data_IF_048061277864
#
_entry.id   IF_048061277864
#
_cell.length_a   1.000
_cell.length_b   1.000
_cell.length_c   1.000
_cell.angle_alpha   90.00
_cell.angle_beta   90.00
_cell.angle_gamma   90.00
#
_symmetry.space_group_name_H-M   'P 1'
#
loop_
_entity.id
_entity.type
_entity.pdbx_description
1 polymer ?
#
# COMPACT_ATOMS: atom_id res chain seq x y z
N UNK A 1 -5.06 24.85 -0.21
CA UNK A 1 -5.88 24.00 -1.55
C UNK A 1 -7.17 23.76 -2.18
N UNK A 2 -7.88 24.64 -2.76
CA UNK A 2 -9.12 24.72 -3.80
C UNK A 2 -9.95 23.21 -3.53
N UNK A 3 -10.88 23.27 -3.16
CA UNK A 3 -12.00 21.77 -2.92
C UNK A 3 -12.16 21.37 -4.07
N UNK A 4 -12.23 19.76 -4.03
CA UNK A 4 -12.41 19.48 -5.70
C UNK A 4 -13.92 19.35 -5.98
N UNK A 5 -13.61 19.57 -7.29
CA UNK A 5 -15.29 19.66 -7.64
C UNK A 5 -15.80 18.10 -7.51
N UNK A 6 -15.23 16.92 -7.78
CA UNK A 6 -15.66 16.09 -7.73
C UNK A 6 -14.93 14.87 -6.06
N UNK A 7 -15.49 14.13 -5.21
CA UNK A 7 -15.02 13.85 -4.13
C UNK A 7 -15.57 12.72 -4.06
N UNK A 8 -15.08 11.35 -3.55
CA UNK A 8 -16.01 9.87 -3.04
C UNK A 8 -17.08 10.33 -2.51
N UNK A 9 -17.01 11.19 -1.45
CA UNK A 9 -17.77 11.34 -0.38
C UNK A 9 -19.58 11.72 -1.33
N UNK A 10 -19.58 12.28 -2.88
CA UNK A 10 -20.41 12.66 -3.97
C UNK A 10 -20.51 11.36 -3.97
N UNK A 11 -19.75 10.58 -4.98
CA UNK A 11 -20.23 9.26 -5.56
C UNK A 11 -20.84 8.14 -4.52
N UNK A 12 -20.52 8.07 -3.17
CA UNK A 12 -21.05 7.30 -2.67
C UNK A 12 -22.39 8.02 -2.32
N UNK A 13 -23.20 9.27 -2.09
CA UNK A 13 -24.46 9.77 -1.94
C UNK A 13 -24.73 9.21 -3.47
N UNK A 14 -24.66 9.80 -4.48
CA UNK A 14 -25.07 9.15 -5.61
C UNK A 14 -25.46 7.80 -6.12
N UNK A 15 -24.27 6.92 -5.78
CA UNK A 15 -24.22 5.59 -6.69
C UNK A 15 -24.49 4.80 -5.13
N UNK A 16 -24.33 5.57 -4.03
CA UNK A 16 -24.60 4.57 -2.65
C UNK A 16 -25.23 3.33 -2.64
N UNK A 17 -26.71 3.71 -2.34
CA UNK A 17 -27.70 3.57 -1.77
C UNK A 17 -28.22 2.33 -2.66
N UNK A 18 -28.29 2.20 -3.82
CA UNK A 18 -28.61 1.39 -5.12
C UNK A 18 -27.29 0.13 -4.91
N UNK A 19 -26.41 0.66 -4.65
CA UNK A 19 -24.76 -0.19 -4.31
C UNK A 19 -25.25 -1.36 -3.48
N UNK A 20 -25.29 -0.41 -2.21
CA UNK A 20 -25.50 -1.08 -1.18
C UNK A 20 -26.85 -2.27 -1.15
N UNK A 21 -27.75 -1.54 -1.77
CA UNK A 21 -28.95 -2.58 -1.70
C UNK A 21 -28.89 -4.07 -2.61
N UNK A 22 -28.13 -3.51 -3.50
CA UNK A 22 -27.42 -5.05 -4.49
C UNK A 22 -26.44 -5.74 -3.83
N UNK A 23 -25.95 -5.08 -2.85
CA UNK A 23 -25.11 -6.14 -2.17
C UNK A 23 -25.44 -6.48 -0.70
N UNK A 24 -26.73 -6.30 -0.70
CA UNK A 24 -26.98 -6.85 0.85
C UNK A 24 -26.66 -8.16 1.08
N UNK A 25 -26.11 -8.47 2.49
CA UNK A 25 -25.43 -9.50 2.84
C UNK A 25 -24.35 -9.56 2.64
N UNK A 26 -23.65 -8.97 1.90
CA UNK A 26 -22.06 -9.07 1.45
C UNK A 26 -21.18 -8.23 1.48
N UNK A 27 -21.83 -7.22 2.61
CA UNK A 27 -21.11 -6.22 2.76
C UNK A 27 -21.23 -5.99 4.41
N UNK A 28 -19.63 -6.32 5.31
CA UNK A 28 -19.17 -5.68 6.87
C UNK A 28 -19.84 -4.40 6.89
N UNK A 29 -20.58 -4.99 7.70
CA UNK A 29 -20.79 -3.71 8.84
C UNK A 29 -19.45 -2.77 9.28
N UNK A 30 -18.45 -3.05 9.01
CA UNK A 30 -17.71 -2.14 8.93
C UNK A 30 -17.01 -1.55 7.50
N UNK A 31 -17.20 -2.28 6.64
CA UNK A 31 -17.25 -1.40 5.43
C UNK A 31 -18.39 -0.20 4.79
N UNK A 32 -19.57 -0.39 5.72
CA UNK A 32 -21.01 0.70 5.90
C UNK A 32 -20.10 1.59 7.02
N UNK A 33 -19.96 1.40 8.23
CA UNK A 33 -19.81 2.47 8.70
C UNK A 33 -18.61 3.62 8.22
N UNK A 34 -17.50 2.36 7.30
CA UNK A 34 -16.53 3.41 6.70
C UNK A 34 -17.14 4.16 4.99
N UNK A 35 -18.27 3.94 4.42
CA UNK A 35 -19.21 4.62 3.88
C UNK A 35 -20.16 5.89 4.29
N UNK A 36 -20.55 5.54 5.35
CA UNK A 36 -21.34 6.58 5.92
C UNK A 36 -20.11 7.92 6.44
N UNK A 37 -19.27 7.63 7.43
CA UNK A 37 -18.19 8.22 7.86
C UNK A 37 -17.57 8.86 6.52
N UNK A 38 -17.84 8.54 5.44
CA UNK A 38 -16.97 9.34 3.80
C UNK A 38 -18.05 10.30 4.12
N UNK A 39 -19.29 9.54 3.60
CA UNK A 39 -20.30 10.77 3.02
C UNK A 39 -20.79 11.85 3.99
N UNK A 40 -20.52 11.83 5.62
CA UNK A 40 -20.89 12.93 6.85
C UNK A 40 -19.50 13.37 6.52
N UNK A 41 -17.91 13.37 6.25
CA UNK A 41 -17.10 13.93 6.55
C UNK A 41 -16.99 15.54 6.08
N UNK A 42 -16.61 16.32 6.92
CA UNK A 42 -16.79 18.31 6.57
C UNK A 42 -18.22 18.42 5.96
N UNK A 43 -19.44 17.87 6.96
CA UNK A 43 -20.50 18.08 6.95
C UNK A 43 -21.02 18.37 7.73
N UNK A 44 -22.52 19.42 8.25
CA UNK A 44 -22.84 19.90 9.15
C UNK A 44 -22.94 18.40 10.48
N UNK A 45 -23.28 17.42 9.01
CA UNK A 45 -23.73 16.49 10.47
C UNK A 45 -22.70 16.04 11.26
N UNK A 46 -21.83 16.07 11.04
CA UNK A 46 -20.63 16.20 12.39
C UNK A 46 -20.22 17.29 13.29
N UNK A 47 -21.29 18.37 13.44
CA UNK A 47 -20.86 19.59 13.56
C UNK A 47 -19.59 20.17 12.90
N UNK A 48 -19.33 21.67 13.77
CA UNK A 48 -17.86 22.18 12.91
C UNK A 48 -17.97 23.75 14.00
N UNK A 49 -17.01 24.27 13.31
CA UNK A 49 -17.40 26.03 13.97
C UNK A 49 -17.20 26.73 12.71
N UNK A 50 -17.70 28.29 13.71
CA UNK A 50 -17.91 29.54 12.81
C UNK A 50 -16.73 30.07 13.27
N UNK A 51 -15.77 30.50 11.82
CA UNK A 51 -15.14 31.64 12.45
C UNK A 51 -15.73 32.70 11.44
N UNK A 52 -15.80 34.33 12.31
CA UNK A 52 -15.77 35.53 12.02
C UNK A 52 -14.50 35.94 11.60
N UNK A 53 -14.10 37.16 10.98
CA UNK A 53 -12.75 37.71 10.55
C UNK A 53 -13.17 39.36 11.33
N UNK A 54 -12.75 39.92 12.13
CA UNK A 54 -12.96 41.08 12.77
C UNK A 54 -12.52 41.99 12.38
N UNK A 55 -12.15 42.23 11.00
CA UNK A 55 -11.94 43.08 10.18
C UNK A 55 -12.53 43.49 9.49
N UNK A 56 -13.41 42.35 8.56
CA UNK A 56 -13.74 42.08 7.71
C UNK A 56 -15.53 41.83 7.19
N UNK A 57 -15.57 41.11 8.70
CA UNK A 57 -16.77 40.26 9.28
C UNK A 57 -17.01 39.05 8.14
N UNK A 58 -16.01 38.65 7.40
CA UNK A 58 -16.30 37.63 6.62
C UNK A 58 -16.29 35.99 7.44
N UNK A 59 -17.81 35.28 7.20
CA UNK A 59 -17.92 33.83 8.24
C UNK A 59 -17.45 33.23 6.95
N UNK A 60 -16.71 32.12 7.84
CA UNK A 60 -16.24 30.87 7.43
C UNK A 60 -16.72 29.72 8.16
N UNK A 61 -17.43 28.49 7.89
CA UNK A 61 -17.46 27.34 8.15
C UNK A 61 -16.76 26.67 7.94
N UNK A 62 -16.26 25.93 9.64
CA UNK A 62 -15.13 24.61 9.28
C UNK A 62 -15.77 23.04 9.45
N UNK A 63 -15.94 22.58 9.21
CA UNK A 63 -17.56 21.30 9.33
C UNK A 63 -16.05 20.25 9.94
N UNK A 64 -16.47 19.23 11.18
CA UNK A 64 -15.61 18.68 11.65
C UNK A 64 -15.08 17.17 10.46
N UNK A 65 -13.90 16.18 10.71
CA UNK A 65 -13.63 15.59 10.06
C UNK A 65 -14.05 14.12 10.71
N UNK A 66 -14.33 13.11 9.77
CA UNK A 66 -15.04 11.59 10.61
C UNK A 66 -13.65 10.85 11.06
N UNK A 67 -12.48 11.51 10.81
CA UNK A 67 -11.28 10.53 11.21
C UNK A 67 -11.03 9.74 10.83
N UNK A 68 -11.63 9.01 10.18
CA UNK A 68 -11.75 7.22 9.92
C UNK A 68 -10.29 7.40 8.18
N UNK A 69 -9.84 6.40 8.85
CA UNK A 69 -8.57 6.10 8.13
C UNK A 69 -8.92 5.83 6.48
N UNK A 70 -9.90 5.32 5.91
CA UNK A 70 -9.97 5.32 4.42
C UNK A 70 -10.78 6.17 3.98
N UNK A 71 -10.87 7.52 4.91
CA UNK A 71 -11.60 8.97 4.13
C UNK A 71 -10.36 9.69 3.34
N UNK A 72 -10.82 9.76 2.41
CA UNK A 72 -9.21 10.39 1.23
C UNK A 72 -9.12 12.06 2.32
N UNK A 73 -9.88 12.86 2.30
CA UNK A 73 -10.27 13.89 3.09
C UNK A 73 -9.18 14.41 4.37
N UNK A 74 -9.23 13.01 5.25
CA UNK A 74 -8.89 13.12 6.75
C UNK A 74 -7.51 13.20 7.21
N UNK A 75 -7.00 12.19 6.33
CA UNK A 75 -5.34 11.72 6.63
C UNK A 75 -4.38 12.56 6.65
N UNK A 76 -4.31 13.59 6.08
CA UNK A 76 -3.54 14.49 5.83
C UNK A 76 -2.66 15.14 6.79
N UNK A 77 -3.30 15.32 7.44
CA UNK A 77 -2.37 15.73 9.49
C UNK A 77 -1.73 14.13 10.13
N UNK A 78 -2.46 13.49 9.76
CA UNK A 78 -1.82 12.30 10.26
C UNK A 78 -0.62 11.96 9.90
N UNK A 79 -0.68 11.58 8.19
CA UNK A 79 0.44 11.38 7.81
C UNK A 79 1.62 12.52 7.68
N UNK A 80 1.35 13.29 8.45
CA UNK A 80 2.46 14.65 8.28
C UNK A 80 2.77 14.91 9.87
N UNK A 81 2.54 14.66 10.98
CA UNK A 81 2.61 14.29 12.00
C UNK A 81 3.56 12.72 11.91
N UNK A 82 3.34 11.47 11.11
CA UNK A 82 3.94 10.43 10.96
C UNK A 82 4.93 10.81 10.26
N UNK A 83 5.23 11.79 9.22
CA UNK A 83 6.48 11.55 8.74
C UNK A 83 7.21 13.02 9.50
N UNK A 84 7.28 13.75 10.18
CA UNK A 84 7.80 14.49 11.19
C UNK A 84 8.60 13.27 12.17
N UNK A 85 7.70 12.42 12.74
CA UNK A 85 8.12 11.16 13.52
C UNK A 85 9.39 10.50 12.72
N UNK A 86 9.12 10.28 11.53
CA UNK A 86 10.32 9.05 10.88
C UNK A 86 11.50 10.05 10.51
N UNK A 87 11.23 11.35 10.66
CA UNK A 87 12.42 12.10 10.11
C UNK A 87 13.61 12.29 11.14
N UNK A 88 13.11 12.01 11.73
CA UNK A 88 14.15 11.87 13.20
C UNK A 88 14.95 10.69 13.32
N UNK A 89 14.33 9.56 12.84
CA UNK A 89 15.03 8.47 12.68
C UNK A 89 15.94 8.01 11.16
N UNK A 90 15.88 8.52 10.82
CA UNK A 90 16.23 8.99 9.38
C UNK A 90 18.05 9.22 9.87
N UNK A 91 18.48 8.38 8.88
CA UNK A 91 20.23 8.38 8.99
C UNK A 91 21.13 8.71 7.64
N UNK A 92 22.32 9.62 8.52
CA UNK A 92 22.60 10.29 7.02
C UNK A 92 23.52 9.82 5.89
N UNK A 93 22.30 9.21 5.40
CA UNK A 93 23.03 7.64 4.01
C UNK A 93 22.14 7.43 3.10
N UNK A 94 22.69 7.19 1.86
CA UNK A 94 21.75 6.44 1.12
C UNK A 94 20.53 5.76 1.51
N UNK A 95 20.06 5.93 0.92
CA UNK A 95 18.66 5.31 0.79
C UNK A 95 18.05 4.41 -0.15
N UNK A 96 17.77 3.17 -0.33
CA UNK A 96 17.05 2.60 -1.54
C UNK A 96 15.04 1.87 -1.45
N UNK A 97 14.92 2.20 -2.43
CA UNK A 97 13.43 1.60 -2.38
C UNK A 97 13.73 0.69 -3.17
N UNK A 98 13.33 -0.26 -2.18
CA UNK A 98 12.72 -2.11 -2.61
C UNK A 98 11.34 -2.13 -2.51
N UNK A 99 10.92 -3.18 -3.69
CA UNK A 99 9.56 -3.43 -3.59
C UNK A 99 9.37 -4.99 -3.84
N UNK A 100 8.44 -5.43 -2.64
CA UNK A 100 8.59 -6.70 -3.21
C UNK A 100 6.48 -7.06 -3.56
N UNK A 101 6.64 -7.59 -4.80
CA UNK A 101 5.15 -7.88 -5.39
C UNK A 101 4.99 -9.58 -5.34
N UNK A 102 3.76 -9.64 -5.28
CA UNK A 102 3.19 -11.13 -5.22
C UNK A 102 2.52 -11.56 -6.71
N UNK A 103 2.89 -12.66 -7.50
CA UNK A 103 2.35 -13.20 -8.45
C UNK A 103 0.56 -13.00 -8.33
N UNK A 104 0.07 -13.04 -9.25
CA UNK A 104 -1.40 -12.74 -9.45
C UNK A 104 -2.25 -13.78 -8.60
N UNK A 105 -2.12 -15.32 -9.16
CA UNK A 105 -2.54 -16.23 -8.54
C UNK A 105 -2.79 -16.18 -6.94
N UNK A 106 -1.40 -15.64 -6.45
CA UNK A 106 -1.31 -15.15 -4.84
C UNK A 106 -1.87 -14.02 -3.87
N UNK A 107 -2.04 -12.82 -5.45
CA UNK A 107 -2.86 -11.93 -5.08
C UNK A 107 -4.32 -11.82 -4.87
N UNK A 108 -5.30 -12.52 -6.15
CA UNK A 108 -6.43 -13.04 -6.31
C UNK A 108 -6.75 -13.84 -4.63
N UNK A 109 -6.09 -15.00 -3.46
CA UNK A 109 -6.48 -15.14 -2.51
C UNK A 109 -6.19 -14.48 -1.47
N UNK A 110 -5.44 -13.34 -1.53
CA UNK A 110 -4.98 -12.44 -0.31
C UNK A 110 -6.09 -11.69 0.05
N UNK A 111 -7.54 -11.16 -1.35
CA UNK A 111 -7.90 -10.53 -0.61
C UNK A 111 -9.56 -11.09 0.18
N UNK A 112 -9.67 -12.68 0.49
CA UNK A 112 -9.98 -13.68 1.39
C UNK A 112 -9.46 -13.67 2.56
N UNK A 113 -7.92 -13.70 2.73
CA UNK A 113 -6.75 -14.50 3.47
C UNK A 113 -5.83 -12.93 4.17
N UNK A 114 -6.69 -11.90 4.08
CA UNK A 114 -5.69 -10.45 4.36
C UNK A 114 -4.91 -10.42 5.50
N UNK A 115 -5.35 -10.91 6.21
CA UNK A 115 -4.44 -11.05 7.82
C UNK A 115 -3.02 -11.64 7.65
N UNK A 116 -3.39 -13.23 6.89
CA UNK A 116 -2.45 -13.90 6.80
C UNK A 116 -0.86 -13.81 5.87
N UNK A 117 -1.99 -13.59 4.48
CA UNK A 117 -1.09 -12.94 3.35
C UNK A 117 -0.48 -11.63 3.40
N UNK A 118 -0.78 -10.60 4.42
CA UNK A 118 -0.25 -9.38 4.37
C UNK A 118 0.32 -9.41 5.31
N UNK A 119 0.66 -10.09 6.47
CA UNK A 119 1.47 -10.52 7.54
C UNK A 119 2.88 -11.15 7.00
N UNK A 120 2.55 -12.53 5.92
CA UNK A 120 3.49 -12.91 5.59
C UNK A 120 4.27 -12.29 4.63
N UNK A 121 3.69 -11.26 3.94
CA UNK A 121 4.28 -10.34 3.06
C UNK A 121 5.05 -9.63 3.94
N UNK A 122 4.78 -9.10 4.53
CA UNK A 122 5.81 -8.07 5.63
C UNK A 122 7.20 -9.04 6.50
N UNK A 123 6.74 -10.31 6.57
CA UNK A 123 7.91 -11.18 7.33
C UNK A 123 8.93 -11.57 6.43
N UNK A 124 8.20 -12.25 5.42
CA UNK A 124 9.40 -12.67 4.41
C UNK A 124 10.00 -11.67 3.35
N UNK A 125 9.62 -10.30 3.14
CA UNK A 125 10.21 -9.52 2.94
C UNK A 125 10.98 -8.91 3.61
N UNK A 126 11.01 -8.95 4.91
CA UNK A 126 11.64 -8.26 6.24
C UNK A 126 13.36 -9.71 6.19
N UNK A 127 12.61 -10.30 6.79
CA UNK A 127 13.43 -11.93 6.39
C UNK A 127 14.26 -12.00 5.11
N UNK A 128 14.52 -12.10 4.22
CA UNK A 128 14.82 -11.75 2.80
C UNK A 128 15.92 -10.62 2.71
N UNK A 129 15.35 -9.51 3.07
CA UNK A 129 16.28 -8.50 3.25
C UNK A 129 17.67 -8.34 4.21
N UNK A 130 17.31 -8.80 5.52
CA UNK A 130 17.88 -9.48 6.51
C UNK A 130 18.95 -10.37 6.25
N UNK A 131 18.59 -11.86 5.60
CA UNK A 131 19.05 -12.94 5.30
C UNK A 131 20.47 -12.25 4.53
N UNK A 132 20.00 -11.51 3.19
CA UNK A 132 20.58 -11.59 1.81
C UNK A 132 21.98 -10.26 2.75
N UNK A 133 21.72 -9.67 3.42
CA UNK A 133 22.10 -8.62 3.87
C UNK A 133 23.76 -8.84 4.86
N UNK A 134 23.42 -10.01 5.65
CA UNK A 134 23.62 -10.49 6.43
C UNK A 134 24.82 -11.05 5.87
N UNK A 135 25.02 -11.93 5.06
CA UNK A 135 25.76 -12.46 4.12
C UNK A 135 26.87 -12.12 3.89
N UNK A 136 28.16 -12.17 4.43
CA UNK A 136 29.84 -11.74 3.86
C UNK A 136 29.84 -11.22 2.39
N UNK A 137 29.13 -12.77 1.63
CA UNK A 137 29.27 -12.63 0.16
C UNK A 137 28.47 -11.30 -0.56
N UNK A 138 27.69 -10.55 0.10
CA UNK A 138 26.83 -9.56 0.03
C UNK A 138 27.36 -8.89 0.27
N UNK A 139 26.80 -8.51 2.03
CA UNK A 139 27.24 -7.00 2.44
C UNK A 139 27.58 -7.23 3.67
N UNK A 140 27.35 -8.36 4.26
CA UNK A 140 28.07 -8.51 5.73
C UNK A 140 27.79 -7.89 6.99
N UNK A 141 26.30 -6.66 6.94
CA UNK A 141 25.78 -6.32 7.72
C UNK A 141 24.88 -6.26 8.07
N UNK A 142 24.04 -6.20 9.32
CA UNK A 142 23.17 -5.86 9.72
C UNK A 142 21.90 -4.97 9.62
N UNK A 143 20.79 -4.68 8.75
CA UNK A 143 20.36 -3.87 7.67
C UNK A 143 19.18 -3.41 8.83
N UNK A 144 18.68 -2.32 9.05
CA UNK A 144 17.08 -1.83 9.01
C UNK A 144 16.37 -1.73 7.87
N UNK A 145 15.10 -1.77 7.97
CA UNK A 145 14.04 -1.47 7.02
C UNK A 145 12.35 -1.12 7.64
N UNK A 146 12.41 0.35 6.64
CA UNK A 146 10.74 0.73 6.88
C UNK A 146 9.87 -0.02 5.62
N UNK A 147 8.69 -0.80 6.03
CA UNK A 147 7.89 -1.79 5.08
C UNK A 147 6.73 -1.02 5.23
N UNK A 148 5.96 -0.59 4.17
CA UNK A 148 4.31 0.14 3.79
C UNK A 148 3.86 -1.00 3.02
N UNK A 149 3.06 -1.43 3.09
CA UNK A 149 2.05 -2.41 2.55
C UNK A 149 1.01 -1.26 1.83
N UNK A 150 0.99 -1.77 0.10
CA UNK A 150 -0.24 -1.33 -0.63
C UNK A 150 -1.00 -2.31 -1.12
N UNK A 151 -2.09 -2.40 -1.24
CA UNK A 151 -3.16 -3.36 -1.52
C UNK A 151 -3.57 -2.74 -3.29
N UNK A 152 -3.47 -1.31 -3.43
CA UNK A 152 -3.98 -1.19 -5.04
C UNK A 152 -2.70 -0.84 -6.08
N UNK A 153 -2.96 -1.01 -7.35
CA UNK A 153 -2.63 -0.82 -8.31
C UNK A 153 -3.04 1.36 -8.74
N UNK A 154 -2.88 1.28 -9.65
CA UNK A 154 -2.93 2.51 -10.24
C UNK A 154 -4.51 2.29 -10.72
N UNK A 155 -4.86 1.41 -11.21
CA UNK A 155 -6.09 1.31 -12.23
C UNK A 155 -6.94 0.61 -10.86
N UNK A 156 -6.65 0.78 -9.84
CA UNK A 156 -7.52 0.10 -9.00
C UNK A 156 -7.97 -0.99 -8.55
N UNK A 157 -6.65 -1.99 -9.52
CA UNK A 157 -7.10 -3.50 -9.63
C UNK A 157 -6.52 -3.96 -7.91
N UNK A 158 -6.93 -4.95 -7.60
CA UNK A 158 -6.26 -5.68 -6.58
C UNK A 158 -4.85 -6.12 -6.52
N UNK A 159 -3.69 -5.62 -5.96
CA UNK A 159 -2.33 -5.42 -5.98
C UNK A 159 -1.86 -5.50 -5.06
N UNK A 160 -1.55 -6.52 -3.95
CA UNK A 160 -0.61 -6.63 -2.48
C UNK A 160 0.64 -6.65 -3.00
N UNK A 161 1.07 -5.27 -2.39
CA UNK A 161 2.63 -5.53 -2.98
C UNK A 161 3.44 -4.32 -1.28
N UNK A 162 4.48 -4.80 -0.78
CA UNK A 162 5.08 -4.31 -0.28
C UNK A 162 6.24 -3.17 -0.58
N UNK A 163 6.65 -1.62 0.03
CA UNK A 163 7.69 -0.84 -0.66
C UNK A 163 8.13 -0.81 0.67
N UNK A 164 9.62 -0.98 0.65
CA UNK A 164 11.03 -1.05 1.58
C UNK A 164 11.54 0.14 1.62
N UNK A 165 11.83 0.87 2.65
CA UNK A 165 12.72 2.25 2.92
C UNK A 165 14.05 1.77 3.43
N UNK A 166 15.34 1.50 2.98
CA UNK A 166 16.07 0.62 3.21
C UNK A 166 17.50 1.68 3.37
N UNK A 167 18.20 1.81 4.62
CA UNK A 167 19.62 2.38 4.54
C UNK A 167 20.54 1.97 3.69
N UNK A 168 21.75 2.58 3.30
CA UNK A 168 22.34 1.97 2.53
C UNK A 168 23.43 1.69 3.25
N UNK A 169 23.32 0.91 3.95
CA UNK A 169 24.09 0.09 4.62
C UNK A 169 23.75 -0.61 5.95
N UNK A 170 24.35 -1.64 7.18
CA UNK A 170 24.04 -1.53 7.90
C UNK A 170 25.29 -1.53 9.30
N UNK A 171 24.68 -2.17 10.34
CA UNK A 171 25.67 -2.43 11.27
C UNK A 171 26.28 -3.83 10.89
N UNK A 172 28.09 -3.97 11.19
CA UNK A 172 28.86 -4.84 10.55
C UNK A 172 28.16 -6.14 11.91
N UNK A 173 28.26 -7.22 11.34
CA UNK A 173 28.08 -8.59 12.35
C UNK A 173 28.01 -8.47 13.71
N UNK A 174 29.45 -7.93 13.99
CA UNK A 174 29.97 -7.20 15.39
C UNK A 174 28.97 -6.35 16.22
N UNK A 175 28.44 -5.42 15.46
CA UNK A 175 27.54 -4.59 16.00
C UNK A 175 28.59 -3.06 16.09
N UNK A 176 30.27 -3.73 15.67
CA UNK A 176 31.21 -2.21 16.10
C UNK A 176 31.45 -1.27 15.30
N UNK A 177 30.66 -1.10 13.51
CA UNK A 177 31.60 -0.60 12.86
C UNK A 177 29.55 -0.79 11.23
N UNK A 178 29.86 0.77 10.84
CA UNK A 178 29.01 0.89 9.58
C UNK A 178 29.63 -0.10 8.66
N UNK A 179 28.73 -0.62 7.74
CA UNK A 179 29.10 -1.54 6.57
C UNK A 179 28.11 -0.68 5.62
N UNK A 180 28.58 0.30 5.03
CA UNK A 180 27.84 0.69 3.75
C UNK A 180 27.93 -0.10 2.36
N UNK A 181 26.44 0.02 1.76
CA UNK A 181 26.69 -0.53 0.60
C UNK A 181 27.34 0.06 -0.73
N UNK A 182 28.03 -0.69 -1.60
CA UNK A 182 28.29 -0.06 -3.17
C UNK A 182 27.28 1.09 -3.47
N UNK A 183 28.17 2.16 -3.67
CA UNK A 183 27.28 3.43 -4.44
C UNK A 183 26.62 3.37 -5.59
N UNK A 184 25.25 3.52 -5.46
CA UNK A 184 24.06 3.11 -6.15
C UNK A 184 23.73 1.51 -6.50
N UNK A 185 24.26 0.78 -5.54
CA UNK A 185 24.03 -0.74 -5.48
C UNK A 185 23.76 -1.04 -4.02
N UNK A 186 22.47 -1.49 -3.91
CA UNK A 186 21.99 -1.93 -2.61
C UNK A 186 22.23 -3.65 -2.31
N UNK A 187 21.47 -4.47 -2.91
CA UNK A 187 21.41 -5.88 -3.19
C UNK A 187 20.86 -6.34 -4.60
N UNK A 188 21.43 -7.92 -4.78
CA UNK A 188 20.95 -8.49 -6.23
C UNK A 188 19.66 -8.62 -6.38
N UNK A 189 18.74 -7.96 -7.06
CA UNK A 189 17.45 -8.22 -7.29
C UNK A 189 16.95 -9.78 -7.43
N UNK A 190 18.29 -10.18 -8.29
CA UNK A 190 18.26 -11.32 -8.83
C UNK A 190 17.69 -12.67 -7.42
N UNK A 191 18.61 -12.18 -6.71
CA UNK A 191 19.21 -13.15 -4.91
C UNK A 191 17.68 -13.29 -4.18
N UNK A 192 17.79 -11.75 -3.88
CA UNK A 192 16.33 -11.52 -3.63
C UNK A 192 14.66 -11.71 -4.04
N UNK A 193 15.08 -11.89 -5.31
CA UNK A 193 13.59 -12.56 -6.04
C UNK A 193 13.60 -13.62 -5.43
N UNK A 194 14.86 -14.66 -5.67
CA UNK A 194 14.70 -16.16 -5.60
C UNK A 194 14.16 -16.75 -4.25
N UNK A 195 15.36 -15.94 -3.08
CA UNK A 195 14.82 -16.21 -1.80
C UNK A 195 13.54 -15.86 -1.36
N UNK A 196 13.55 -14.75 -1.69
CA UNK A 196 11.61 -14.32 -1.43
C UNK A 196 10.50 -15.18 -1.93
N UNK A 197 10.74 -15.85 -3.25
CA UNK A 197 9.84 -16.61 -3.63
C UNK A 197 10.05 -18.09 -2.93
N UNK A 198 10.82 -18.55 -2.93
CA UNK A 198 11.24 -19.64 -1.59
C UNK A 198 10.27 -19.84 -0.24
N UNK A 199 11.21 -18.92 0.14
CA UNK A 199 10.58 -18.50 1.36
C UNK A 199 8.78 -18.27 1.79
N UNK A 200 8.32 -17.76 1.01
CA UNK A 200 6.85 -17.20 0.88
C UNK A 200 5.94 -18.20 0.65
N UNK A 201 7.15 -19.21 -0.77
CA UNK A 201 5.96 -20.22 -1.15
C UNK A 201 5.87 -21.27 0.47
N UNK A 202 7.19 -21.38 1.19
CA UNK A 202 7.17 -22.46 2.16
C UNK A 202 6.00 -22.01 3.43
N UNK A 203 6.05 -20.35 3.43
CA UNK A 203 5.29 -20.15 4.30
C UNK A 203 4.09 -20.08 4.36
N UNK A 204 3.52 -20.38 2.94
CA UNK A 204 2.02 -20.02 2.51
C UNK A 204 1.66 -21.50 2.60
N UNK A 205 2.79 -22.82 2.11
CA UNK A 205 2.37 -23.64 2.65
C UNK A 205 1.88 -24.08 3.68
N UNK A 206 3.05 -23.93 4.78
CA UNK A 206 2.46 -24.15 6.45
C UNK A 206 1.53 -23.59 7.31
N UNK A 207 1.08 -22.23 6.36
CA UNK A 207 -0.18 -21.61 6.66
C UNK A 207 -1.80 -22.29 6.03
N UNK A 208 -1.20 -22.94 4.73
CA UNK A 208 -2.06 -23.97 4.61
C UNK A 208 -2.85 -24.75 5.01
N UNK A 209 -1.18 -25.66 5.87
CA UNK A 209 -1.36 -27.11 6.69
C UNK A 209 -1.62 -26.57 7.76
N UNK A 210 -1.71 -25.55 8.24
CA UNK A 210 -2.39 -25.03 9.45
C UNK A 210 -4.01 -24.57 9.82
N UNK A 211 -4.68 -24.68 8.43
CA UNK A 211 -5.99 -24.42 8.46
C UNK A 211 -6.01 -22.68 8.12
N UNK A 212 -5.09 -21.71 8.09
CA UNK A 212 -5.58 -20.24 8.30
C UNK A 212 -5.78 -19.97 7.34
N UNK A 213 -5.71 -20.43 5.94
CA UNK A 213 -6.13 -19.98 4.74
C UNK A 213 -7.80 -20.61 4.47
N UNK A 214 -8.60 -19.45 4.18
CA UNK A 214 -9.93 -19.48 3.48
C UNK A 214 -10.09 -19.28 2.13
N UNK A 215 -10.76 -20.36 1.40
CA UNK A 215 -11.10 -20.25 0.37
C UNK A 215 -12.39 -20.33 -0.41
N UNK A 216 -13.18 -19.86 -1.31
CA UNK A 216 -14.29 -19.60 -1.68
C UNK A 216 -14.59 -19.54 -3.24
N UNK A 217 -15.54 -19.73 -3.75
CA UNK A 217 -16.01 -19.28 -4.81
C UNK A 217 -15.11 -20.64 -6.04
N UNK A 218 -14.56 -20.36 -6.80
CA UNK A 218 -13.35 -20.43 -8.14
C UNK A 218 -12.03 -21.48 -7.04
N UNK A 219 -12.14 -20.52 -6.22
CA UNK A 219 -10.60 -21.12 -4.95
C UNK A 219 -10.98 -21.89 -4.08
N UNK A 220 -12.42 -22.75 -3.88
CA UNK A 220 -12.63 -23.65 -2.80
C UNK A 220 -11.94 -24.78 -2.92
N UNK A 221 -11.39 -25.24 -3.90
CA UNK A 221 -10.43 -26.46 -4.29
C UNK A 221 -9.37 -26.43 -3.73
N UNK A 222 -8.72 -25.07 -3.31
CA UNK A 222 -7.69 -24.77 -2.89
C UNK A 222 -7.59 -25.30 -1.36
N UNK A 223 -9.13 -25.75 -0.34
CA UNK A 223 -9.12 -26.20 0.48
C UNK A 223 -8.02 -27.38 0.74
N UNK A 224 -8.68 -28.20 -0.07
CA UNK A 224 -7.71 -29.46 -0.28
C UNK A 224 -6.31 -29.46 -0.34
N UNK A 225 -5.50 -29.89 -0.14
CA UNK A 225 -3.82 -30.21 0.45
C UNK A 225 -3.30 -30.39 -0.98
N UNK A 226 -4.01 -31.61 -2.04
CA UNK A 226 -3.04 -31.53 -2.57
C UNK A 226 -3.45 -30.97 -4.00
N UNK A 227 -4.83 -30.14 -4.13
CA UNK A 227 -5.52 -29.35 -5.23
C UNK A 227 -3.99 -28.28 -5.09
N UNK A 228 -3.87 -27.86 -3.32
CA UNK A 228 -3.05 -26.53 -2.92
C UNK A 228 -1.59 -26.76 -3.46
N UNK A 229 -0.98 -28.03 -2.97
CA UNK A 229 0.01 -28.57 -3.79
C UNK A 229 0.39 -28.20 -5.19
N UNK A 230 -0.38 -28.89 -5.96
CA UNK A 230 -0.24 -28.23 -7.27
C UNK A 230 -0.24 -27.09 -7.69
N UNK A 231 -1.68 -26.37 -7.22
CA UNK A 231 -1.46 -24.91 -7.54
C UNK A 231 -0.21 -24.05 -7.28
N UNK A 232 0.63 -24.59 -6.24
CA UNK A 232 1.83 -23.59 -5.50
C UNK A 232 2.40 -23.95 -6.71
N UNK A 233 2.81 -25.21 -7.27
CA UNK A 233 4.10 -25.90 -8.00
C UNK A 233 4.87 -24.88 -9.20
N UNK A 234 3.54 -24.73 -10.08
CA UNK A 234 4.58 -23.33 -11.30
C UNK A 234 4.65 -22.58 -10.37
N UNK A 235 4.44 -21.57 -9.26
CA UNK A 235 4.94 -20.67 -8.76
C UNK A 235 6.11 -20.71 -8.41
N UNK A 236 6.36 -21.74 -8.10
CA UNK A 236 8.29 -22.01 -7.81
C UNK A 236 8.82 -21.64 -8.95
N UNK A 237 8.46 -21.97 -10.16
CA UNK A 237 9.31 -21.78 -11.25
C UNK A 237 8.94 -21.04 -12.20
N UNK A 238 7.78 -19.80 -11.96
CA UNK A 238 7.67 -18.50 -12.62
C UNK A 238 8.97 -17.83 -11.92
N UNK A 239 9.21 -16.45 -12.92
CA UNK A 239 9.37 -15.42 -12.49
C UNK A 239 9.23 -14.38 -11.47
N UNK A 240 9.57 -14.32 -10.06
CA UNK A 240 8.89 -13.50 -8.76
C UNK A 240 9.90 -11.97 -8.63
N UNK A 241 8.87 -10.42 -9.00
CA UNK A 241 9.81 -9.58 -9.20
C UNK A 241 9.75 -8.73 -7.71
N UNK A 242 11.14 -8.60 -7.44
CA UNK A 242 11.80 -7.81 -6.49
C UNK A 242 12.60 -6.35 -7.26
N UNK A 243 12.02 -5.69 -6.97
CA UNK A 243 12.07 -4.18 -7.70
C UNK A 243 13.38 -3.41 -6.48
N UNK A 244 14.44 -2.91 -6.69
CA UNK A 244 15.06 -1.96 -5.97
C UNK A 244 15.66 -1.15 -6.75
N UNK A 245 15.33 0.43 -6.72
CA UNK A 245 15.62 1.72 -7.68
C UNK A 245 16.80 1.99 -6.70
N UNK A 246 17.62 2.64 -7.83
CA UNK A 246 18.53 3.83 -7.27
C UNK A 246 18.56 4.57 -6.06
N UNK A 247 19.46 4.73 -5.08
CA UNK A 247 18.84 5.85 -4.11
C UNK A 247 18.05 7.03 -4.74
N UNK A 248 17.38 7.59 -3.47
CA UNK A 248 16.66 8.73 -3.53
C UNK A 248 17.69 9.75 -3.41
N UNK A 249 17.05 10.66 -3.85
CA UNK A 249 18.01 12.53 -4.14
C UNK A 249 18.20 12.88 -2.75
N UNK A 250 18.36 11.76 -1.40
CA UNK A 250 18.67 12.06 -0.19
C UNK A 250 17.38 11.74 0.85
N UNK A 251 17.71 11.99 2.24
CA UNK A 251 16.61 11.62 3.07
C UNK A 251 14.85 12.37 2.85
N UNK A 252 15.42 13.52 2.39
CA UNK A 252 14.08 14.41 2.31
C UNK A 252 13.38 13.62 1.02
N UNK A 253 13.82 13.44 0.39
CA UNK A 253 12.66 12.22 -0.80
C UNK A 253 12.40 10.77 -0.61
N UNK A 254 12.84 10.24 0.50
CA UNK A 254 12.46 8.79 1.10
C UNK A 254 10.93 9.67 1.58
N UNK A 255 11.29 10.73 2.45
CA UNK A 255 10.13 11.37 3.19
C UNK A 255 8.86 11.71 2.56
N UNK A 256 8.94 12.19 1.42
CA UNK A 256 8.07 12.50 0.33
C UNK A 256 7.43 11.55 -0.05
N UNK A 257 8.31 10.60 -0.52
CA UNK A 257 7.85 9.20 -0.66
C UNK A 257 7.10 8.95 0.18
N UNK A 258 7.28 8.15 1.90
CA UNK A 258 6.85 7.49 2.83
C UNK A 258 5.11 7.97 2.93
N UNK A 259 5.12 9.39 3.26
CA UNK A 259 3.60 10.27 3.33
C UNK A 259 2.76 9.70 2.77
N UNK A 260 3.28 9.40 1.11
CA UNK A 260 2.12 9.18 0.07
C UNK A 260 0.96 8.21 0.47
N UNK A 261 1.77 7.15 1.20
CA UNK A 261 1.75 5.67 0.84
C UNK A 261 1.35 4.58 2.38
N UNK A 262 1.39 5.36 3.16
CA UNK A 262 1.11 5.19 5.05
C UNK A 262 -0.36 5.42 5.32
N UNK A 263 -0.67 6.48 4.50
CA UNK A 263 -1.81 7.25 4.64
C UNK A 263 -2.81 7.31 3.70
N UNK A 264 -2.39 7.10 2.45
CA UNK A 264 -3.51 6.77 1.07
C UNK A 264 -4.11 5.87 0.95
N UNK A 265 -5.60 6.55 0.75
CA UNK A 265 -6.06 4.51 0.42
C UNK A 265 -6.56 4.62 -1.01
N UNK A 266 -6.93 3.27 -1.16
CA UNK A 266 -7.50 2.79 -2.70
C UNK A 266 -7.45 4.43 -3.62
N UNK A 267 -8.07 5.68 -3.67
CA UNK A 267 -7.96 6.38 -4.53
C UNK A 267 -8.54 7.60 -3.76
N UNK A 268 -7.12 8.86 -4.57
CA UNK A 268 -7.56 10.06 -4.26
C UNK A 268 -8.64 10.77 -4.53
N UNK A 269 -9.39 11.85 -3.91
CA UNK A 269 -10.38 12.94 -4.81
C UNK A 269 -9.55 13.50 -6.26
N UNK A 270 -8.78 14.17 -6.02
CA UNK A 270 -7.94 14.64 -7.05
C UNK A 270 -7.62 13.61 -8.21
N UNK A 271 -8.04 12.42 -8.44
CA UNK A 271 -7.98 11.44 -9.39
C UNK A 271 -9.68 11.46 -9.82
N UNK A 272 -10.39 11.45 -8.97
CA UNK A 272 -11.67 11.75 -10.08
C UNK A 272 -11.64 12.89 -10.93
N UNK A 273 -12.51 12.69 -12.16
CA UNK A 273 -12.75 13.62 -13.17
C UNK A 273 -13.83 13.85 -13.48
N UNK A 274 -14.79 12.84 -13.31
CA UNK A 274 -16.38 12.56 -13.84
C UNK A 274 -17.36 11.71 -13.37
N UNK A 275 -18.35 12.17 -12.59
CA UNK A 275 -19.32 10.81 -12.31
C UNK A 275 -20.45 11.33 -13.07
N UNK A 276 -21.04 10.67 -14.30
CA UNK A 276 -22.04 10.57 -15.07
C UNK A 276 -23.12 9.53 -15.30
N UNK A 277 -24.23 9.41 -16.26
CA UNK A 277 -24.94 8.04 -16.16
C UNK A 277 -24.18 6.84 -16.74
N UNK A 278 -22.93 6.98 -17.63
CA UNK A 278 -21.53 6.12 -17.77
C UNK A 278 -21.03 5.71 -16.70
N UNK A 279 -20.70 6.31 -15.42
CA UNK A 279 -20.62 5.75 -14.39
C UNK A 279 -19.07 6.81 -13.82
N UNK A 280 -18.28 6.70 -12.79
CA UNK A 280 -17.03 6.87 -12.66
C UNK A 280 -16.06 7.31 -13.66
N UNK A 281 -15.23 8.61 -13.45
CA UNK A 281 -14.14 8.40 -14.88
C UNK A 281 -13.04 8.68 -13.24
N UNK A 282 -12.06 8.26 -13.62
CA UNK A 282 -10.69 8.58 -12.77
C UNK A 282 -9.36 8.54 -13.91
N UNK A 283 -8.39 9.04 -13.46
CA UNK A 283 -7.08 8.83 -13.63
C UNK A 283 -6.39 8.08 -13.11
N UNK A 284 -5.50 7.64 -14.19
CA UNK A 284 -4.75 6.35 -13.54
C UNK A 284 -3.27 6.59 -14.43
N UNK A 285 -2.14 5.63 -14.20
CA UNK A 285 -1.22 6.08 -14.13
C UNK A 285 -0.28 4.63 -15.04
N UNK A 286 -0.17 4.54 -16.51
CA UNK A 286 0.31 3.21 -17.33
C UNK A 286 1.63 3.40 -16.71
N UNK A 287 2.53 2.36 -15.83
CA UNK A 287 3.16 2.41 -15.70
C UNK A 287 4.49 1.53 -16.98
N UNK A 288 3.39 0.88 -17.88
CA UNK A 288 4.56 0.41 -19.70
C UNK A 288 4.98 1.47 -19.66
N UNK A 289 4.22 2.55 -19.97
CA UNK A 289 4.37 3.68 -20.68
C UNK A 289 5.01 5.23 -20.33
N UNK A 290 6.51 5.09 -20.98
CA UNK A 290 7.64 6.59 -19.93
C UNK A 290 6.80 8.07 -20.97
N UNK A 291 6.84 8.87 -20.28
CA UNK A 291 6.55 10.12 -20.61
C UNK A 291 5.52 10.67 -20.34
N UNK A 292 4.74 11.80 -20.96
CA UNK A 292 3.98 12.68 -20.93
C UNK A 292 2.57 11.74 -20.66
N UNK A 293 2.18 10.75 -21.55
CA UNK A 293 1.63 9.54 -22.11
C UNK A 293 0.99 8.74 -21.00
N UNK A 294 1.41 8.71 -20.29
CA UNK A 294 1.60 7.55 -19.44
C UNK A 294 0.33 8.06 -18.27
N UNK A 295 -0.04 9.51 -18.33
CA UNK A 295 -1.46 9.60 -17.18
C UNK A 295 -2.50 9.37 -18.47
N UNK A 296 -3.49 8.56 -18.17
CA UNK A 296 -4.74 8.30 -18.36
C UNK A 296 -5.90 7.95 -17.84
N UNK A 297 -6.95 8.34 -18.63
CA UNK A 297 -8.64 8.10 -17.58
C UNK A 297 -8.81 7.04 -18.17
N UNK A 298 -9.83 5.96 -16.73
CA UNK A 298 -10.65 5.23 -17.18
C UNK A 298 -12.32 5.47 -16.83
N UNK A 299 -13.03 5.03 -17.27
CA UNK A 299 -14.42 4.73 -16.56
C UNK A 299 -14.97 3.46 -15.97
N UNK A 300 -15.45 3.73 -15.01
CA UNK A 300 -16.47 2.65 -13.81
C UNK A 300 -17.56 2.33 -13.86
#
# INVERSE_FOLDING_TARGET
MGRCALEVADIFRTCGPAWRQAQQGHLSVGQLKVMSAIEQCRSAALGGHVLRCNGCDHVEIAYNSCRNRHCPKCQAKAAQRWLEARQADLLPVEYYHVVFTLPAPISEIAYTNKAVIYRLLFEVAADTLQTIAADPKHLGAEIGATLVLHTWGSALTHHPHVHGIVPGGGLSLDGERWVSCRPGFFLSVRVLSRLFRRRFLEALAQAHQAGQLKFFGEHARLADATAFARWLAPLSKCEWVVYAKRPFAGPAAVLAYLSRYTHRVAISNRRLVALDERGVTFRWKDYRIRGRTRHKTMTV
#
